data_IF_640241179244
#
_entry.id   IF_640241179244
#
_cell.length_a   1.000
_cell.length_b   1.000
_cell.length_c   1.000
_cell.angle_alpha   90.00
_cell.angle_beta   90.00
_cell.angle_gamma   90.00
#
_symmetry.space_group_name_H-M   'P 1'
#
loop_
_entity.id
_entity.type
_entity.pdbx_description
1 polymer ?
#
# COMPACT_ATOMS: atom_id res chain seq x y z
N UNK A 1 13.81 -3.81 -0.37
CA UNK A 1 13.29 -2.79 0.32
C UNK A 1 13.26 -2.56 2.34
N UNK A 2 12.16 -3.31 2.08
CA UNK A 2 11.11 -3.68 3.38
C UNK A 2 11.93 -4.55 4.09
N UNK A 3 13.13 -5.10 3.65
CA UNK A 3 13.84 -5.86 4.86
C UNK A 3 14.06 -5.79 6.49
N UNK A 4 14.51 -4.51 6.87
CA UNK A 4 14.15 -4.15 8.36
C UNK A 4 12.96 -3.67 8.87
N UNK A 5 12.74 -4.61 9.88
CA UNK A 5 11.57 -4.63 10.61
C UNK A 5 11.04 -3.21 10.91
N UNK A 6 11.57 -2.19 11.46
CA UNK A 6 10.98 -1.31 11.30
C UNK A 6 10.44 -0.31 10.53
N UNK A 7 10.99 -1.28 9.28
CA UNK A 7 10.39 -0.79 7.50
C UNK A 7 9.30 -1.10 7.36
N UNK A 8 8.98 -2.66 7.61
CA UNK A 8 7.41 -3.53 7.38
C UNK A 8 6.35 -3.08 7.96
N UNK A 9 6.71 -2.92 9.47
CA UNK A 9 5.74 -1.88 10.48
C UNK A 9 5.38 -0.64 9.92
N UNK A 10 6.08 -0.05 9.42
CA UNK A 10 6.16 1.53 8.92
C UNK A 10 4.91 1.38 7.31
N UNK A 11 5.41 0.47 6.48
CA UNK A 11 4.49 0.53 5.60
C UNK A 11 2.90 -0.75 5.49
N UNK A 12 3.07 -1.39 6.78
CA UNK A 12 1.82 -2.06 7.17
C UNK A 12 1.15 -1.23 7.71
N UNK A 13 1.30 -0.45 8.44
CA UNK A 13 0.94 0.92 9.30
C UNK A 13 -0.02 2.37 8.03
N UNK A 14 0.99 2.74 7.66
CA UNK A 14 0.89 3.28 6.41
C UNK A 14 -0.40 2.46 5.03
N UNK A 15 -0.58 1.51 4.61
CA UNK A 15 -1.84 1.20 4.68
C UNK A 15 -2.43 0.74 5.26
N UNK A 16 -2.39 -0.03 6.61
CA UNK A 16 -3.91 0.51 7.58
C UNK A 16 -4.45 2.00 7.37
N UNK A 17 -3.65 2.97 7.86
CA UNK A 17 -4.70 3.99 7.94
C UNK A 17 -5.13 4.72 6.74
N UNK A 18 -4.48 4.35 5.25
CA UNK A 18 -5.49 4.65 3.96
C UNK A 18 -6.66 3.84 4.17
N UNK A 19 -6.47 2.29 4.27
CA UNK A 19 -7.46 1.54 4.10
C UNK A 19 -8.85 1.89 4.84
N UNK A 20 -8.12 2.38 6.51
CA UNK A 20 -9.44 3.16 7.30
C UNK A 20 -10.03 4.00 6.94
N UNK A 21 -9.35 5.57 6.28
CA UNK A 21 -9.81 6.37 5.84
C UNK A 21 -10.80 6.31 4.77
N UNK A 22 -10.73 5.27 4.02
CA UNK A 22 -11.29 4.83 2.60
C UNK A 22 -12.52 3.79 2.74
N UNK A 23 -12.47 2.93 3.83
CA UNK A 23 -13.58 2.34 4.13
C UNK A 23 -13.09 0.83 3.58
N UNK A 24 -11.94 0.54 3.29
CA UNK A 24 -11.55 -0.59 2.53
C UNK A 24 -11.08 -1.51 3.92
N UNK A 25 -11.78 -2.83 4.38
CA UNK A 25 -11.63 -3.77 4.70
C UNK A 25 -10.40 -4.57 4.62
N UNK A 26 -9.30 -4.64 5.26
CA UNK A 26 -8.34 -5.38 5.26
C UNK A 26 -8.59 -6.87 5.14
N UNK A 27 -8.60 -7.59 4.38
CA UNK A 27 -8.47 -9.29 5.25
C UNK A 27 -6.84 -9.58 5.22
N UNK A 28 -6.41 -9.62 4.51
CA UNK A 28 -4.60 -10.03 4.75
C UNK A 28 -3.90 -9.02 3.94
N UNK A 29 -2.98 -8.91 4.80
CA UNK A 29 -1.50 -8.22 4.47
C UNK A 29 -0.57 -9.07 4.50
N UNK A 30 0.26 -9.02 3.52
CA UNK A 30 1.51 -9.57 3.40
C UNK A 30 3.11 -8.51 2.63
N UNK A 31 3.84 -8.05 4.13
CA UNK A 31 4.75 -7.11 3.55
C UNK A 31 6.44 -7.79 3.43
N UNK A 32 6.34 -7.92 2.02
CA UNK A 32 7.58 -8.79 1.55
C UNK A 32 8.79 -7.91 1.47
N UNK A 33 9.71 -8.14 1.39
CA UNK A 33 11.14 -7.25 1.25
C UNK A 33 10.89 -6.26 -0.09
N UNK A 34 10.30 -6.52 -1.22
CA UNK A 34 10.33 -6.01 -2.34
C UNK A 34 8.97 -5.54 -2.79
N UNK A 35 8.17 -6.53 -2.42
CA UNK A 35 6.33 -6.07 -2.84
C UNK A 35 5.67 -6.48 -1.39
N UNK A 36 4.23 -5.82 -1.66
CA UNK A 36 3.39 -6.20 -0.98
C UNK A 36 2.32 -6.49 -1.24
N UNK A 37 1.32 -7.86 -0.80
CA UNK A 37 0.15 -8.63 -1.05
C UNK A 37 -0.95 -7.88 0.16
N UNK A 38 -1.83 -7.50 -0.82
CA UNK A 38 -2.77 -7.15 -0.15
C UNK A 38 -4.32 -8.22 -0.42
N UNK A 39 -5.06 -8.62 0.59
CA UNK A 39 -6.22 -9.12 0.12
C UNK A 39 -7.10 -8.13 0.77
N UNK A 40 -7.93 -6.98 0.40
CA UNK A 40 -9.10 -6.40 0.73
C UNK A 40 -10.27 -7.01 -0.29
N UNK A 41 -11.27 -6.14 0.75
CA UNK A 41 -12.79 -5.91 0.57
C UNK A 41 -12.92 -4.46 0.62
N UNK A 42 -13.47 -3.99 -1.05
CA UNK A 42 -13.60 -2.69 -1.11
C UNK A 42 -15.05 -2.80 -0.95
N UNK A 43 -15.33 -1.27 -0.45
CA UNK A 43 -16.64 -0.98 -0.29
C UNK A 43 -17.58 -0.44 -1.71
N UNK A 44 -18.78 -0.65 -1.37
CA UNK A 44 -20.04 -0.85 -2.82
C UNK A 44 -19.43 0.25 -3.83
N UNK A 45 -19.42 0.26 -4.90
CA UNK A 45 -19.24 1.11 -6.21
C UNK A 45 -18.61 1.46 -6.06
N UNK A 46 -17.01 1.24 -5.71
CA UNK A 46 -15.61 1.58 -6.05
C UNK A 46 -14.92 0.33 -6.89
N UNK A 47 -14.12 0.82 -7.48
CA UNK A 47 -13.59 0.19 -8.84
C UNK A 47 -12.07 -0.22 -8.18
N UNK A 48 -12.10 -1.41 -8.93
CA UNK A 48 -9.80 -2.11 -8.15
C UNK A 48 -8.83 -0.79 -8.34
N UNK A 49 -9.33 0.08 -9.45
CA UNK A 49 -8.10 0.92 -9.78
C UNK A 49 -8.10 2.29 -8.64
N UNK A 50 -9.39 2.35 -8.34
CA UNK A 50 -9.62 3.34 -7.66
C UNK A 50 -8.84 2.74 -5.93
N UNK A 51 -9.04 2.00 -5.69
CA UNK A 51 -8.38 1.28 -4.60
C UNK A 51 -7.00 1.18 -4.68
N UNK A 52 -7.09 0.76 -6.09
CA UNK A 52 -5.11 0.48 -6.04
C UNK A 52 -4.13 1.86 -6.15
N UNK A 53 -5.08 2.77 -6.83
CA UNK A 53 -4.42 4.20 -6.68
C UNK A 53 -4.06 4.75 -5.32
N UNK A 54 -5.22 4.78 -4.44
CA UNK A 54 -5.67 5.51 -3.41
C UNK A 54 -4.42 4.62 -2.37
N UNK A 55 -4.59 3.07 -2.21
CA UNK A 55 -3.81 2.72 -1.12
C UNK A 55 -2.02 2.45 -1.65
N UNK A 56 -1.45 2.90 -2.93
CA UNK A 56 -0.69 2.37 -3.46
C UNK A 56 -0.71 4.24 -3.41
N UNK A 57 -0.41 5.19 -4.10
CA UNK A 57 0.06 6.42 -3.93
C UNK A 57 -0.33 6.91 -2.37
N UNK A 58 -1.06 7.02 -1.74
CA UNK A 58 -1.73 7.36 0.18
C UNK A 58 -0.55 6.67 0.65
N UNK A 59 -0.05 5.73 0.21
CA UNK A 59 0.67 4.98 1.78
C UNK A 59 1.91 5.42 1.35
N UNK A 60 2.16 5.68 0.01
CA UNK A 60 4.03 5.95 -0.45
C UNK A 60 3.97 7.33 0.09
N UNK A 61 2.97 8.75 0.26
CA UNK A 61 2.85 9.70 0.57
C UNK A 61 3.20 9.54 2.27
N UNK A 62 2.60 8.94 2.94
CA UNK A 62 2.90 8.82 4.58
C UNK A 62 4.23 8.22 4.81
N UNK A 63 4.45 7.59 4.22
CA UNK A 63 5.76 6.59 4.40
C UNK A 63 7.06 7.71 4.04
N UNK A 64 7.12 8.50 3.05
CA UNK A 64 8.28 9.27 2.65
C UNK A 64 8.20 10.38 4.06
N UNK A 65 6.65 10.76 4.34
CA UNK A 65 6.36 12.08 5.55
C UNK A 65 6.97 11.54 6.63
N UNK A 66 6.89 10.05 7.06
CA UNK A 66 7.52 10.13 8.26
C UNK A 66 8.64 9.62 8.36
N UNK A 67 9.20 9.31 7.42
CA UNK A 67 10.89 8.99 7.01
C UNK A 67 11.40 9.53 5.56
N UNK A 68 11.44 10.99 5.93
CA UNK A 68 11.56 12.06 4.59
C UNK A 68 13.56 11.32 4.36
N UNK A 69 14.22 10.72 4.82
CA UNK A 69 15.58 10.17 4.48
C UNK A 69 15.26 8.95 3.72
N UNK A 70 14.33 8.56 3.34
CA UNK A 70 13.95 7.94 2.40
C UNK A 70 13.74 8.34 1.02
N UNK A 71 14.02 9.47 0.75
CA UNK A 71 13.72 10.26 -0.76
C UNK A 71 15.50 10.21 -1.30
N UNK A 72 16.44 10.06 -0.30
CA UNK A 72 17.69 10.16 -0.57
C UNK A 72 17.92 9.01 -1.54
N UNK A 73 17.17 7.90 -0.86
CA UNK A 73 17.25 6.41 -1.86
C UNK A 73 16.62 6.47 -3.17
N UNK A 74 15.63 7.37 -3.17
CA UNK A 74 14.67 7.12 -4.43
C UNK A 74 15.11 8.93 -4.59
N UNK A 75 16.06 8.95 -6.14
CA UNK A 75 16.03 9.87 -6.34
C UNK A 75 15.05 10.62 -7.32
N UNK A 76 14.26 9.59 -8.21
CA UNK A 76 12.88 10.10 -8.99
C UNK A 76 11.64 10.27 -7.86
N UNK A 77 11.71 9.58 -6.30
CA UNK A 77 10.88 10.28 -5.69
C UNK A 77 9.78 8.78 -5.40
N UNK A 78 10.10 7.86 -6.77
CA UNK A 78 8.85 6.60 -6.18
C UNK A 78 8.84 5.88 -5.41
N UNK A 79 8.33 5.78 -4.37
CA UNK A 79 7.99 4.66 -3.19
C UNK A 79 7.83 2.98 -4.05
N UNK A 80 6.93 2.88 -4.97
CA UNK A 80 6.31 2.01 -5.47
C UNK A 80 6.70 2.07 -6.85
N UNK A 81 6.92 0.70 -8.13
CA UNK A 81 6.74 0.38 -9.27
C UNK A 81 5.55 1.00 -9.83
N UNK A 82 6.09 1.85 -11.36
CA UNK A 82 4.45 2.07 -11.90
C UNK A 82 3.53 1.11 -11.73
N UNK A 83 3.75 -0.39 -12.28
CA UNK A 83 2.99 -1.28 -12.41
C UNK A 83 2.66 -1.96 -11.47
N UNK A 84 1.45 -3.38 -10.99
CA UNK A 84 0.96 -3.89 -9.97
C UNK A 84 -0.18 -4.55 -10.49
N UNK A 85 -0.31 -5.51 -9.82
CA UNK A 85 -1.56 -6.38 -10.38
C UNK A 85 -2.25 -6.64 -9.33
N UNK A 86 -3.89 -6.53 -9.97
CA UNK A 86 -5.05 -6.74 -9.02
C UNK A 86 -5.72 -7.81 -9.75
N UNK A 87 -6.90 -8.48 -9.11
CA UNK A 87 -7.43 -9.70 -9.36
C UNK A 87 -8.23 -9.75 -8.50
N UNK A 88 -9.63 -10.19 -8.94
CA UNK A 88 -11.00 -9.90 -8.03
C UNK A 88 -11.29 -11.43 -7.76
N UNK A 89 -11.41 -11.84 -6.64
CA UNK A 89 -12.13 -13.17 -6.74
C UNK A 89 -13.65 -12.80 -5.71
N UNK A 90 -14.25 -13.38 -6.53
CA UNK A 90 -16.02 -13.21 -6.38
C UNK A 90 -16.25 -14.23 -4.82
N UNK A 91 -16.29 -14.19 -4.52
CA UNK A 91 -17.73 -15.27 -3.27
C UNK A 91 -18.34 -15.58 -4.19
N UNK A 92 -17.90 -16.93 -4.43
CA UNK A 92 -18.99 -17.68 -4.56
C UNK A 92 -19.93 -18.15 -3.45
#
# INVERSE_FOLDING_TARGET
MMRKYGNKNLVKAAIRKFAKKHEIKINYIAVLPEHVHLLCTLPRGKTDSWAFHKLKGGSAYLIFKNKEKFRLRYPQGHFRSPGGVCSYRWKQ
#
